data_IF_927933824173
#
_entry.id   IF_927933824173
#
_cell.length_a   1.000
_cell.length_b   1.000
_cell.length_c   1.000
_cell.angle_alpha   90.00
_cell.angle_beta   90.00
_cell.angle_gamma   90.00
#
_symmetry.space_group_name_H-M   'P 1'
#
loop_
_entity.id
_entity.type
_entity.pdbx_description
1 polymer ?
#
# COMPACT_ATOMS: atom_id res chain seq x y z
N UNK A 1 -6.47 -12.64 29.83
CA UNK A 1 -5.58 -11.95 28.48
C UNK A 1 -6.10 -10.84 28.03
N UNK A 2 -5.41 -9.52 27.78
CA UNK A 2 -6.36 -8.48 27.02
C UNK A 2 -6.30 -9.26 25.63
N UNK A 3 -7.38 -8.86 24.71
CA UNK A 3 -7.44 -8.76 23.66
C UNK A 3 -6.30 -8.28 23.10
N UNK A 4 -5.33 -8.86 22.07
CA UNK A 4 -4.51 -9.11 21.45
C UNK A 4 -4.84 -8.55 19.63
N UNK A 5 -4.04 -7.96 18.80
CA UNK A 5 -4.32 -7.26 17.60
C UNK A 5 -2.87 -6.94 16.74
N UNK A 6 -3.40 -6.94 15.71
CA UNK A 6 -2.38 -6.74 14.81
C UNK A 6 -2.67 -5.39 13.76
N UNK A 7 -1.76 -4.66 13.98
CA UNK A 7 -2.39 -3.44 12.80
C UNK A 7 -1.66 -3.43 11.77
N UNK A 8 -1.85 -3.27 10.53
CA UNK A 8 -2.03 -3.10 9.22
C UNK A 8 -1.95 -1.60 8.70
N UNK A 9 -0.65 -0.65 8.17
CA UNK A 9 -1.61 0.93 7.81
C UNK A 9 0.40 0.97 7.23
N UNK A 10 0.04 1.84 5.84
CA UNK A 10 0.83 2.75 5.63
C UNK A 10 0.52 4.01 5.07
N UNK A 11 1.80 4.65 5.40
CA UNK A 11 1.31 6.67 4.79
C UNK A 11 2.04 7.50 3.93
N UNK A 12 1.91 7.71 2.81
CA UNK A 12 2.46 8.41 1.69
C UNK A 12 2.41 9.94 2.15
N UNK A 13 3.77 10.14 2.79
CA UNK A 13 3.60 11.92 3.36
C UNK A 13 5.21 11.98 2.72
N UNK A 14 5.45 13.30 2.47
CA UNK A 14 7.25 13.64 2.62
C UNK A 14 7.79 13.56 4.22
N UNK A 15 8.98 13.14 3.89
CA UNK A 15 9.49 12.90 5.55
C UNK A 15 11.15 13.10 5.60
N UNK A 16 10.99 14.82 5.54
CA UNK A 16 12.61 14.96 5.44
C UNK A 16 13.95 14.48 6.62
N UNK A 17 13.23 14.37 7.87
CA UNK A 17 14.21 13.19 8.65
C UNK A 17 13.90 12.13 9.18
N UNK A 18 14.21 10.76 7.96
CA UNK A 18 13.96 9.63 8.47
C UNK A 18 14.64 9.13 9.41
N UNK A 19 15.78 9.58 9.85
CA UNK A 19 16.49 9.10 11.08
C UNK A 19 15.45 8.97 12.34
N UNK A 20 15.23 10.35 12.63
CA UNK A 20 14.27 11.04 13.82
C UNK A 20 12.94 10.38 13.61
N UNK A 21 12.14 10.45 12.56
CA UNK A 21 11.23 9.10 12.30
C UNK A 21 11.31 7.88 12.83
N UNK A 22 12.29 7.25 12.43
CA UNK A 22 12.71 5.86 12.64
C UNK A 22 13.07 5.70 14.34
N UNK A 23 14.04 6.77 14.86
CA UNK A 23 14.05 6.69 16.50
C UNK A 23 13.03 6.64 17.03
N UNK A 24 11.47 7.86 16.76
CA UNK A 24 10.79 8.07 17.54
C UNK A 24 9.91 6.62 17.08
N UNK A 25 9.66 5.74 16.10
CA UNK A 25 8.85 4.86 16.05
C UNK A 25 9.21 3.89 16.47
N UNK A 26 10.97 3.48 16.85
CA UNK A 26 11.14 2.52 17.94
C UNK A 26 11.19 2.86 19.18
N UNK A 27 11.40 3.87 19.68
CA UNK A 27 11.38 4.26 20.95
C UNK A 27 9.98 4.46 21.32
N UNK A 28 8.84 4.56 20.65
CA UNK A 28 7.31 4.03 20.63
C UNK A 28 6.45 3.23 20.73
N UNK A 29 7.12 2.15 20.12
CA UNK A 29 6.77 0.75 20.11
C UNK A 29 7.13 0.06 21.35
N UNK A 30 8.73 0.54 21.53
CA UNK A 30 9.34 -0.16 22.93
C UNK A 30 8.84 0.16 24.35
N UNK A 31 7.94 1.15 24.12
CA UNK A 31 7.35 1.69 25.29
C UNK A 31 6.15 1.14 25.84
N UNK A 32 5.88 0.57 24.49
CA UNK A 32 4.53 -0.30 25.02
C UNK A 32 4.54 -1.43 24.27
N UNK A 33 5.85 -2.14 24.49
CA UNK A 33 5.97 -3.52 24.26
C UNK A 33 5.55 -3.86 23.25
N UNK A 34 5.33 -3.35 21.67
CA UNK A 34 4.54 -3.64 20.60
C UNK A 34 5.76 -3.76 19.87
N UNK A 35 5.32 -5.43 18.98
CA UNK A 35 6.33 -5.80 18.46
C UNK A 35 6.17 -5.83 16.76
N UNK A 36 7.00 -6.37 15.66
CA UNK A 36 6.22 -6.24 14.70
C UNK A 36 7.47 -5.27 13.55
N UNK A 37 7.25 -5.27 12.45
CA UNK A 37 8.00 -4.18 11.31
C UNK A 37 7.50 -2.80 10.85
N UNK A 38 8.64 -1.86 10.83
CA UNK A 38 8.19 -0.61 10.09
C UNK A 38 9.25 -0.43 9.10
N UNK A 39 8.51 -0.04 8.56
CA UNK A 39 9.20 0.87 6.91
C UNK A 39 9.17 1.88 7.45
N UNK A 40 10.50 3.25 6.94
CA UNK A 40 10.33 4.28 6.81
C UNK A 40 11.39 4.85 5.38
N UNK A 41 10.78 5.72 4.95
CA UNK A 41 11.41 5.88 3.46
C UNK A 41 10.93 7.63 3.83
N UNK A 42 11.76 8.50 2.30
CA UNK A 42 11.25 10.08 2.27
C UNK A 42 10.24 9.80 1.82
N UNK A 43 9.59 8.89 1.35
CA UNK A 43 8.06 8.83 1.06
C UNK A 43 6.91 8.52 2.36
N UNK A 44 7.82 8.05 3.21
CA UNK A 44 6.29 8.03 4.24
C UNK A 44 6.86 6.66 5.17
N UNK A 45 5.98 6.32 5.44
CA UNK A 45 6.03 5.20 6.34
C UNK A 45 4.89 4.02 6.16
N UNK A 46 5.11 2.70 6.52
CA UNK A 46 4.58 1.31 6.16
C UNK A 46 4.87 0.48 7.01
N UNK A 47 3.69 0.07 7.56
CA UNK A 47 4.16 -0.72 9.33
C UNK A 47 2.88 -2.02 8.92
N UNK A 48 3.46 -3.14 9.81
CA UNK A 48 2.66 -4.29 10.50
C UNK A 48 3.56 -4.23 12.03
N UNK A 49 2.11 -4.55 12.84
CA UNK A 49 3.07 -4.21 14.31
C UNK A 49 1.71 -5.20 14.99
N UNK A 50 1.96 -5.71 16.19
CA UNK A 50 1.13 -6.40 16.98
C UNK A 50 1.52 -6.08 18.84
N UNK A 51 0.59 -6.17 19.11
CA UNK A 51 0.27 -5.80 20.65
C UNK A 51 -0.74 -6.01 21.49
N UNK A 52 -0.84 -5.57 22.93
CA UNK A 52 -2.67 -5.74 23.17
C UNK A 52 -3.09 -3.86 22.75
N UNK A 53 -4.57 -4.46 22.58
CA UNK A 53 -5.33 -3.14 22.17
C UNK A 53 -4.92 -2.13 22.99
N UNK A 54 -4.88 -1.88 24.27
CA UNK A 54 -4.56 -0.92 25.13
C UNK A 54 -2.96 -0.24 24.04
N UNK A 55 -2.27 -0.91 23.76
CA UNK A 55 -1.01 -0.53 23.38
C UNK A 55 -1.36 -0.15 22.29
N UNK A 56 -1.92 -0.38 21.24
CA UNK A 56 -1.96 -0.57 20.15
C UNK A 56 -2.79 1.10 19.71
N UNK A 57 -3.85 1.56 20.47
CA UNK A 57 -4.38 2.39 20.78
C UNK A 57 -3.61 3.47 20.26
N UNK A 58 -3.07 3.25 22.03
CA UNK A 58 -2.11 4.61 22.26
C UNK A 58 -0.95 4.74 21.30
N UNK A 59 -0.78 3.74 20.73
CA UNK A 59 0.61 3.61 19.64
C UNK A 59 -0.32 4.36 17.73
N UNK A 60 -1.62 3.79 17.56
CA UNK A 60 -2.12 4.38 16.65
C UNK A 60 -2.25 6.04 16.79
N UNK A 61 -3.09 6.80 18.14
CA UNK A 61 -2.76 7.75 18.87
C UNK A 61 -2.03 9.00 18.74
N UNK A 62 -0.81 7.99 18.60
CA UNK A 62 0.46 8.82 19.02
C UNK A 62 1.29 8.83 17.69
N UNK A 63 1.15 8.27 16.91
CA UNK A 63 1.49 8.13 15.74
C UNK A 63 0.73 9.39 14.88
N UNK A 64 -0.66 9.21 14.56
CA UNK A 64 -1.21 9.87 14.54
C UNK A 64 -1.03 11.52 14.49
N UNK A 65 -0.25 12.17 15.73
CA UNK A 65 0.61 13.55 16.03
C UNK A 65 1.41 14.10 15.28
N UNK A 66 2.00 13.23 14.47
CA UNK A 66 2.68 13.28 13.15
C UNK A 66 1.61 14.30 12.38
N UNK A 67 1.93 15.42 11.63
CA UNK A 67 0.74 15.97 10.96
C UNK A 67 0.85 15.02 9.26
N UNK A 68 1.65 14.54 8.74
CA UNK A 68 1.15 13.87 7.73
C UNK A 68 0.71 12.46 7.99
N UNK A 69 0.50 11.97 8.90
CA UNK A 69 -0.08 10.65 9.64
C UNK A 69 -0.96 10.61 9.85
N UNK A 70 -1.55 11.84 10.14
CA UNK A 70 -3.02 12.22 10.57
C UNK A 70 -4.32 11.37 10.32
N UNK A 71 -3.89 11.17 8.79
CA UNK A 71 -5.20 10.56 7.33
C UNK A 71 -4.99 9.12 7.40
N UNK A 72 -3.47 8.89 8.11
CA UNK A 72 -3.57 7.06 7.92
C UNK A 72 -4.48 6.07 8.40
N UNK A 73 -5.02 5.54 7.49
CA UNK A 73 -6.12 4.27 7.94
C UNK A 73 -5.06 3.09 8.54
N UNK A 74 -5.61 2.74 9.67
CA UNK A 74 -4.40 1.43 10.62
C UNK A 74 -6.10 0.78 10.46
N UNK A 75 -5.51 -0.63 10.02
CA UNK A 75 -6.51 -1.71 9.87
C UNK A 75 -6.18 -2.65 11.06
N UNK A 76 -7.00 -3.62 11.57
CA UNK A 76 -7.13 -4.41 12.63
C UNK A 76 -7.68 -5.38 12.05
N UNK A 77 -6.56 -6.33 12.19
CA UNK A 77 -6.47 -7.93 11.80
C UNK A 77 -6.57 -8.44 13.39
N UNK A 78 -6.80 -9.55 13.45
CA UNK A 78 -6.81 -10.44 14.44
C UNK A 78 -5.68 -11.37 14.32
N UNK A 79 -5.02 -11.89 15.60
CA UNK A 79 -3.44 -12.16 15.58
C UNK A 79 -2.79 -11.72 16.85
N UNK A 80 -1.60 -11.96 17.69
CA UNK A 80 -1.43 -11.88 19.01
C UNK A 80 -0.12 -11.25 18.82
N UNK A 81 0.51 -10.65 17.85
CA UNK A 81 1.54 -10.15 17.86
C UNK A 81 2.78 -10.95 18.33
N UNK A 82 2.56 -12.09 18.40
CA UNK A 82 3.97 -13.22 18.31
C UNK A 82 4.19 -14.36 17.35
N UNK A 83 3.27 -13.90 15.86
CA UNK A 83 3.92 -13.84 14.73
C UNK A 83 4.95 -13.18 14.34
N UNK A 84 5.59 -12.05 15.07
CA UNK A 84 6.79 -11.21 14.84
C UNK A 84 7.71 -11.48 16.02
N UNK A 85 8.77 -12.06 15.73
CA UNK A 85 10.11 -12.40 16.89
C UNK A 85 10.27 -11.21 17.61
N UNK A 86 10.69 -10.48 17.15
CA UNK A 86 11.29 -9.07 17.55
C UNK A 86 10.24 -7.68 16.92
N UNK A 87 10.98 -6.38 17.31
CA UNK A 87 10.20 -5.09 16.63
C UNK A 87 12.21 -5.00 15.87
N UNK A 88 11.10 -4.14 14.66
CA UNK A 88 12.29 -3.88 13.51
C UNK A 88 11.65 -2.25 12.49
N UNK A 89 12.52 -1.42 12.85
CA UNK A 89 12.48 -0.84 12.02
C UNK A 89 13.26 -0.30 11.83
N UNK A 90 13.40 0.29 10.57
CA UNK A 90 14.65 0.27 9.22
C UNK A 90 14.45 1.63 8.39
N UNK A 91 15.05 2.19 8.01
CA UNK A 91 14.76 3.13 7.21
C UNK A 91 15.36 3.05 5.92
N UNK A 92 14.67 2.68 4.62
CA UNK A 92 14.91 2.22 3.33
C UNK A 92 14.51 3.50 2.38
N UNK A 93 14.92 3.11 1.09
CA UNK A 93 14.76 4.15 -0.08
C UNK A 93 13.26 4.47 -0.54
N UNK A 94 12.65 3.01 -0.36
CA UNK A 94 11.48 2.45 -0.89
C UNK A 94 10.51 2.38 0.25
N UNK A 95 9.21 2.50 0.34
CA UNK A 95 8.09 1.81 1.26
C UNK A 95 7.89 0.44 0.63
N UNK A 96 7.60 0.28 -0.88
CA UNK A 96 7.68 -0.76 -1.64
C UNK A 96 9.01 -0.86 -2.90
N UNK A 97 9.79 -2.03 -2.68
CA UNK A 97 10.79 -1.71 -3.48
C UNK A 97 10.64 -1.72 -4.89
N UNK A 98 10.18 -0.93 -5.49
CA UNK A 98 9.99 -1.06 -6.78
C UNK A 98 11.29 -0.39 -7.59
N UNK A 99 12.37 -0.30 -6.96
CA UNK A 99 13.91 -0.70 -7.79
C UNK A 99 14.10 0.94 -8.20
N UNK A 100 13.52 1.93 -8.06
CA UNK A 100 13.72 3.67 -8.59
C UNK A 100 12.91 4.36 -7.63
N UNK A 101 13.22 4.70 -6.71
CA UNK A 101 12.81 6.09 -5.85
C UNK A 101 12.44 7.09 -6.42
N UNK A 102 12.92 7.31 -7.47
CA UNK A 102 12.21 8.75 -8.43
C UNK A 102 11.02 8.55 -9.23
N UNK A 103 10.26 7.47 -9.33
CA UNK A 103 9.50 6.98 -9.77
C UNK A 103 8.37 8.14 -9.49
N UNK A 104 8.12 7.89 -8.27
CA UNK A 104 7.06 8.52 -7.26
C UNK A 104 7.40 9.91 -7.22
N UNK A 105 6.20 10.60 -7.17
CA UNK A 105 6.19 11.76 -6.66
C UNK A 105 5.01 11.99 -5.70
N UNK A 106 5.40 12.70 -4.13
CA UNK A 106 4.45 12.03 -3.11
C UNK A 106 4.35 13.54 -2.00
N UNK A 107 3.55 14.18 -2.37
CA UNK A 107 3.51 15.34 -1.57
C UNK A 107 2.45 15.63 -0.20
N UNK A 108 1.82 16.30 0.69
CA UNK A 108 0.94 15.86 1.83
C UNK A 108 -0.04 14.91 1.76
N UNK A 109 -0.71 15.31 0.33
CA UNK A 109 -1.76 14.57 0.00
C UNK A 109 -1.66 12.73 -0.19
N UNK A 110 -0.29 13.06 -0.58
CA UNK A 110 0.22 11.06 -0.90
C UNK A 110 1.01 11.31 -2.41
N UNK A 111 0.40 10.10 -2.96
CA UNK A 111 1.15 9.95 -4.18
C UNK A 111 0.32 10.75 -5.13
N UNK A 112 1.55 11.58 -5.79
CA UNK A 112 0.90 12.44 -7.51
C UNK A 112 0.90 11.63 -8.87
N UNK A 113 -0.36 11.88 -9.03
CA UNK A 113 -0.19 11.43 -10.45
C UNK A 113 -0.89 10.11 -10.92
N UNK A 114 -1.10 9.58 -9.33
CA UNK A 114 -2.01 8.11 -9.39
C UNK A 114 -3.22 8.06 -9.94
N UNK A 115 -3.90 6.67 -9.62
CA UNK A 115 -5.00 6.49 -10.31
C UNK A 115 -6.25 7.05 -9.08
N UNK A 116 -7.47 7.07 -9.75
CA UNK A 116 -8.43 7.48 -8.60
C UNK A 116 -8.68 6.37 -7.65
N UNK A 117 -8.97 7.04 -6.68
CA UNK A 117 -9.65 5.67 -5.59
C UNK A 117 -11.08 5.70 -5.74
N UNK A 118 -11.40 4.14 -5.87
CA UNK A 118 -12.46 3.54 -5.73
C UNK A 118 -12.74 3.10 -4.61
N UNK A 119 -13.95 3.39 -4.03
CA UNK A 119 -14.74 2.47 -2.98
C UNK A 119 -15.19 0.93 -3.67
N UNK A 120 -15.24 -0.26 -2.87
CA UNK A 120 -16.03 -1.16 -3.05
C UNK A 120 -17.27 -1.40 -3.88
N UNK A 121 -17.61 -0.47 -3.68
CA UNK A 121 -19.31 -0.23 -3.80
C UNK A 121 -18.92 0.79 -5.28
N UNK A 122 -18.01 1.79 -5.49
CA UNK A 122 -17.74 2.62 -6.76
C UNK A 122 -16.98 1.43 -7.86
N UNK A 123 -16.84 0.51 -7.63
CA UNK A 123 -16.29 -0.64 -8.36
C UNK A 123 -16.67 -1.26 -8.90
N UNK A 124 -17.87 -1.87 -8.31
CA UNK A 124 -19.23 -2.66 -8.56
C UNK A 124 -19.95 -2.03 -9.56
N UNK A 125 -20.53 -0.49 -9.70
CA UNK A 125 -21.46 0.36 -10.28
C UNK A 125 -20.57 0.57 -11.72
N UNK A 126 -19.08 0.66 -11.64
CA UNK A 126 -18.05 0.75 -12.55
C UNK A 126 -18.50 -0.33 -13.66
N UNK A 127 -18.38 -1.68 -12.95
CA UNK A 127 -18.43 -2.79 -13.14
C UNK A 127 -20.17 -2.87 -14.34
N UNK A 128 -20.77 -2.55 -13.40
CA UNK A 128 -22.30 -2.86 -13.76
C UNK A 128 -22.55 -1.46 -14.82
N UNK A 129 -22.10 -0.62 -14.93
CA UNK A 129 -22.49 0.49 -15.98
C UNK A 129 -21.37 -0.28 -17.69
N UNK A 130 -19.95 -0.66 -17.38
CA UNK A 130 -19.27 -0.97 -18.67
C UNK A 130 -18.80 -1.84 -18.84
N UNK A 131 -19.59 -3.17 -17.92
CA UNK A 131 -18.63 -4.26 -18.40
C UNK A 131 -17.86 -5.10 -18.64
N UNK A 132 -17.28 -5.60 -19.60
CA UNK A 132 -15.91 -6.54 -19.67
C UNK A 132 -15.17 -5.44 -20.28
N UNK A 133 -15.38 -3.96 -20.56
CA UNK A 133 -14.73 -2.99 -20.87
C UNK A 133 -13.87 -2.93 -19.32
N UNK A 134 -13.98 -3.28 -18.49
CA UNK A 134 -13.45 -2.83 -16.97
C UNK A 134 -12.16 -3.76 -17.06
N UNK A 135 -10.93 -3.28 -16.74
CA UNK A 135 -10.15 -4.13 -17.08
C UNK A 135 -9.35 -4.49 -15.47
N UNK A 136 -9.27 -5.24 -14.96
CA UNK A 136 -8.82 -6.17 -13.63
C UNK A 136 -7.27 -6.14 -13.67
N UNK A 137 -6.25 -5.03 -13.27
CA UNK A 137 -5.04 -5.02 -13.02
C UNK A 137 -4.57 -5.71 -11.93
N UNK A 138 -3.77 -6.86 -11.36
CA UNK A 138 -3.63 -7.45 -10.21
C UNK A 138 -2.18 -7.24 -10.07
N UNK A 139 -2.17 -5.98 -8.97
CA UNK A 139 -0.61 -5.61 -8.75
C UNK A 139 -0.45 -6.12 -7.05
N UNK A 140 -0.15 -7.61 -7.33
CA UNK A 140 0.09 -8.66 -6.62
C UNK A 140 1.05 -9.96 -7.30
N UNK A 141 2.05 -10.53 -6.49
CA UNK A 141 3.20 -11.42 -6.90
C UNK A 141 1.95 -12.67 -7.53
N UNK A 142 2.95 -13.68 -8.61
CA UNK A 142 2.27 -14.80 -9.09
C UNK A 142 1.72 -15.89 -8.12
N UNK A 143 2.34 -15.71 -7.06
CA UNK A 143 1.69 -16.65 -5.91
C UNK A 143 0.34 -16.27 -5.21
N UNK A 144 -0.38 -14.99 -4.61
CA UNK A 144 -1.27 -14.37 -3.99
C UNK A 144 -2.04 -14.34 -5.63
N UNK A 145 -1.54 -14.26 -6.94
CA UNK A 145 -2.99 -14.27 -7.81
C UNK A 145 -3.24 -15.81 -8.35
N UNK A 146 -2.56 -16.49 -7.91
CA UNK A 146 -2.87 -18.04 -7.76
C UNK A 146 -3.94 -18.73 -6.71
N UNK A 147 -4.13 -17.93 -5.99
CA UNK A 147 -5.22 -18.10 -4.24
C UNK A 147 -6.65 -17.93 -5.00
N UNK A 148 -6.25 -16.55 -6.10
CA UNK A 148 -7.74 -15.76 -6.37
C UNK A 148 -7.33 -14.29 -6.59
N UNK A 149 -8.55 -14.42 -7.55
CA UNK A 149 -8.18 -13.37 -8.46
C UNK A 149 -9.05 -12.84 -8.93
N UNK A 150 -9.95 -10.96 -9.47
CA UNK A 150 -11.07 -10.98 -9.98
C UNK A 150 -11.07 -11.91 -11.36
N UNK A 151 -12.35 -12.24 -12.25
CA UNK A 151 -12.49 -12.60 -13.31
C UNK A 151 -11.87 -11.52 -13.75
N UNK A 152 -11.32 -12.47 -14.81
CA UNK A 152 -10.41 -11.72 -16.43
C UNK A 152 -9.50 -10.80 -16.08
N UNK A 153 -9.04 -10.42 -15.01
CA UNK A 153 -7.85 -9.79 -14.03
C UNK A 153 -6.72 -10.30 -15.02
N UNK A 154 -5.68 -9.13 -15.55
CA UNK A 154 -4.63 -8.90 -15.83
C UNK A 154 -3.63 -9.48 -14.93
N UNK A 155 -2.70 -10.69 -15.37
CA UNK A 155 -1.91 -11.08 -13.92
C UNK A 155 -0.66 -10.83 -14.76
N UNK A 156 -0.11 -9.33 -14.42
CA UNK A 156 1.64 -9.16 -14.66
C UNK A 156 2.25 -10.10 -14.38
N UNK A 157 3.40 -10.61 -15.07
CA UNK A 157 4.27 -11.50 -15.42
C UNK A 157 5.78 -11.18 -14.87
N UNK A 158 5.50 -10.72 -13.22
CA UNK A 158 6.05 -10.12 -12.55
C UNK A 158 6.36 -11.15 -11.31
N UNK A 159 7.56 -11.43 -10.90
CA UNK A 159 8.11 -12.18 -10.02
C UNK A 159 8.39 -11.06 -8.54
N UNK A 160 8.84 -9.92 -8.76
CA UNK A 160 8.79 -8.87 -7.70
C UNK A 160 7.83 -7.74 -8.12
N UNK A 161 8.12 -7.06 -6.81
CA UNK A 161 7.39 -5.46 -6.83
C UNK A 161 8.44 -4.88 -7.84
N UNK A 162 9.76 -4.59 -8.62
CA UNK A 162 10.37 -3.99 -9.03
C UNK A 162 10.23 -4.41 -10.70
N UNK A 163 10.07 -5.18 -10.90
CA UNK A 163 9.51 -6.15 -12.65
C UNK A 163 8.11 -5.35 -12.89
N UNK A 164 7.61 -5.15 -12.11
CA UNK A 164 6.42 -4.08 -12.39
C UNK A 164 6.66 -2.96 -13.28
N UNK A 165 7.72 -1.65 -13.32
CA UNK A 165 8.09 -0.64 -13.83
C UNK A 165 8.14 -1.03 -14.94
N UNK A 166 9.21 -2.03 -15.12
CA UNK A 166 9.75 -2.32 -16.41
C UNK A 166 8.34 -3.23 -17.23
N UNK A 167 7.99 -3.36 -16.69
CA UNK A 167 6.66 -4.50 -17.13
C UNK A 167 5.74 -3.37 -17.95
N UNK A 168 5.57 -2.47 -17.08
CA UNK A 168 4.32 -1.65 -17.93
C UNK A 168 5.08 -0.72 -19.06
N UNK A 169 5.92 -0.34 -18.76
CA UNK A 169 6.94 0.61 -19.52
C UNK A 169 7.08 -0.35 -21.13
N UNK A 170 7.15 -1.68 -20.84
CA UNK A 170 7.47 -2.57 -22.20
C UNK A 170 6.66 -2.36 -23.33
N UNK A 171 5.56 -1.87 -23.05
CA UNK A 171 4.42 -2.01 -24.28
C UNK A 171 3.48 -2.75 -24.04
N UNK A 172 3.57 -4.06 -23.56
CA UNK A 172 2.74 -4.99 -23.15
C UNK A 172 1.39 -4.75 -23.11
N UNK A 173 1.10 -3.69 -22.35
CA UNK A 173 -0.03 -3.49 -22.24
C UNK A 173 -0.87 -2.36 -22.67
N UNK A 174 0.18 -1.94 -24.04
CA UNK A 174 -0.61 -0.59 -24.63
C UNK A 174 -1.87 -0.54 -25.24
N UNK A 175 -2.30 -1.77 -25.70
CA UNK A 175 -3.81 -1.87 -26.00
C UNK A 175 -5.01 -2.15 -24.73
N UNK A 176 -4.75 -1.73 -23.61
CA UNK A 176 -4.92 -0.73 -22.67
C UNK A 176 -4.78 0.49 -22.03
N UNK A 177 -4.53 1.02 -22.86
CA UNK A 177 -4.30 3.02 -22.20
C UNK A 177 -5.94 3.39 -22.27
N UNK A 178 -6.36 2.72 -23.53
CA UNK A 178 -7.99 3.72 -23.64
C UNK A 178 -8.90 2.94 -23.12
N UNK A 179 -8.66 1.93 -22.08
CA UNK A 179 -9.35 1.27 -21.30
C UNK A 179 -9.66 1.74 -19.74
N UNK A 180 -11.02 1.65 -19.10
CA UNK A 180 -10.71 1.30 -18.01
C UNK A 180 -10.33 0.98 -17.18
N UNK A 181 -8.80 1.24 -16.80
CA UNK A 181 -7.99 0.14 -15.23
C UNK A 181 -8.10 -0.01 -13.97
N UNK A 182 -8.29 -1.25 -13.40
CA UNK A 182 -8.88 -0.86 -12.12
C UNK A 182 -7.76 -2.02 -11.34
N UNK A 183 -6.82 -1.25 -10.86
CA UNK A 183 -5.37 -1.83 -9.95
C UNK A 183 -6.34 -2.13 -8.40
N UNK A 184 -5.77 -3.69 -8.31
CA UNK A 184 -5.75 -4.04 -6.60
C UNK A 184 -4.71 -4.39 -6.64
N UNK A 185 -4.70 -4.75 -5.05
CA UNK A 185 -3.34 -5.54 -4.16
C UNK A 185 -4.25 -5.61 -2.90
N UNK A 186 -3.39 -6.54 -2.33
CA UNK A 186 -3.58 -6.71 -0.97
C UNK A 186 -4.34 -5.50 0.12
N UNK A 187 -3.11 -4.90 0.03
CA UNK A 187 -3.51 -3.67 1.42
C UNK A 187 -3.52 -2.30 0.74
N UNK A 188 -3.30 -1.87 -0.75
CA UNK A 188 -3.70 -0.70 -1.50
C UNK A 188 -2.51 -0.35 -1.74
N UNK A 189 -0.83 -0.30 -1.08
CA UNK A 189 -0.06 0.36 -0.80
C UNK A 189 0.77 0.39 -2.53
N UNK A 190 0.76 -0.95 -3.04
CA UNK A 190 1.57 -1.84 -4.09
C UNK A 190 0.41 -0.38 -5.40
N UNK A 191 -0.88 -0.53 -5.00
CA UNK A 191 -1.52 0.05 -6.52
C UNK A 191 -1.38 1.74 -6.16
N UNK A 192 -0.73 2.32 -5.66
CA UNK A 192 -0.59 4.02 -4.86
C UNK A 192 0.05 3.80 -6.15
N UNK A 193 1.35 3.36 -6.51
CA UNK A 193 2.99 3.41 -7.04
C UNK A 193 2.84 2.73 -8.66
N UNK A 194 1.52 1.39 -8.96
CA UNK A 194 1.38 1.33 -9.94
C UNK A 194 0.43 1.85 -10.99
N UNK A 195 -0.45 2.51 -10.14
CA UNK A 195 -1.46 3.64 -11.01
C UNK A 195 -0.60 4.76 -11.65
N UNK A 196 0.19 5.30 -10.39
CA UNK A 196 0.79 6.52 -11.23
C UNK A 196 1.66 6.05 -12.10
N UNK A 197 2.15 4.71 -12.01
CA UNK A 197 3.45 4.23 -13.44
C UNK A 197 2.60 3.67 -14.48
N UNK A 198 1.23 3.43 -14.60
CA UNK A 198 0.43 3.48 -15.72
C UNK A 198 -0.11 4.88 -15.89
N UNK A 199 -0.48 6.09 -15.57
CA UNK A 199 -0.93 6.80 -15.41
C UNK A 199 0.40 7.67 -16.74
N UNK A 200 1.21 8.00 -16.00
CA UNK A 200 2.71 8.06 -16.53
C UNK A 200 3.33 7.44 -18.24
N UNK A 201 2.80 6.43 -17.90
CA UNK A 201 3.22 5.70 -19.78
C UNK A 201 1.74 5.72 -20.20
N UNK A 202 0.84 6.77 -20.00
CA UNK A 202 -0.30 7.25 -21.03
C UNK A 202 -1.98 6.27 -21.30
N UNK A 203 -1.25 5.62 -19.76
CA UNK A 203 -3.17 5.26 -19.36
C UNK A 203 -4.04 5.92 -19.36
N UNK A 204 -5.26 6.04 -19.73
CA UNK A 204 -6.13 7.48 -19.85
C UNK A 204 -6.92 7.21 -18.79
N UNK A 205 -7.79 6.21 -18.11
CA UNK A 205 -8.30 5.40 -17.46
C UNK A 205 -8.18 4.81 -16.21
N UNK A 206 -7.59 5.33 -15.05
CA UNK A 206 -6.82 4.33 -14.57
C UNK A 206 -7.38 4.69 -13.21
N UNK A 207 -7.41 3.56 -12.40
CA UNK A 207 -8.35 3.79 -10.91
C UNK A 207 -7.54 2.26 -9.93
N UNK A 208 -7.89 2.81 -8.49
CA UNK A 208 -7.09 1.69 -7.91
C UNK A 208 -8.48 1.53 -6.29
N UNK A 209 -8.97 0.52 -6.27
CA UNK A 209 -9.52 -0.02 -5.33
C UNK A 209 -9.31 0.45 -3.91
N UNK A 210 -9.77 1.25 -3.34
CA UNK A 210 -9.14 1.70 -1.93
C UNK A 210 -9.22 1.12 -0.93
N UNK A 211 -8.21 0.81 -0.09
CA UNK A 211 -7.83 -0.43 1.16
C UNK A 211 -7.51 -1.60 0.17
N UNK A 212 -7.37 -1.79 -0.87
CA UNK A 212 -7.18 -2.81 -1.65
C UNK A 212 -8.21 -4.31 -1.23
N UNK A 213 -7.74 -5.55 -1.64
CA UNK A 213 -8.71 -6.58 -1.43
C UNK A 213 -8.75 -7.50 -0.33
N UNK A 214 -8.21 -7.17 0.93
CA UNK A 214 -7.84 -7.48 2.30
C UNK A 214 -9.40 -6.04 2.84
N UNK A 215 -10.15 -6.52 3.01
CA UNK A 215 -11.52 -5.57 3.82
C UNK A 215 -12.24 -7.12 4.97
#
# INVERSE_FOLDING_TARGET
>A
MEPQKVLLYYGFTPIEDTAAVRLWQLTLCESLGIKGRILISRHGINGTVGGDMESLKKYVARTKKYPGFKKIDFKWSEGTGNEFPRLAVRVKDELVAFGDPSVIKVDESGVVGGGKHLKPYDVQKLVEERGDEVVFFDGRNAFEAKIGKFKNAVIPDVTTSRDFVEEIKSGKYDHLKDKPVVTYCTGGIRCEIISAVMVDNGFKEVYQIEGGIVY
#
